data_IF_199089773207
#
_entry.id   IF_199089773207
#
_cell.length_a   1.000
_cell.length_b   1.000
_cell.length_c   1.000
_cell.angle_alpha   90.00
_cell.angle_beta   90.00
_cell.angle_gamma   90.00
#
_symmetry.space_group_name_H-M   'P 1'
#
loop_
_entity.id
_entity.type
_entity.pdbx_description
1 polymer ?
#
# COMPACT_ATOMS: atom_id res chain seq x y z
N UNK A 1 18.84 -21.58 29.38
CA UNK A 1 18.50 -20.55 29.63
C UNK A 1 17.98 -20.00 27.81
N UNK A 2 16.84 -20.03 27.77
CA UNK A 2 16.20 -19.68 26.73
C UNK A 2 16.28 -18.20 26.33
N UNK A 3 16.79 -17.94 25.20
CA UNK A 3 17.01 -16.95 24.47
C UNK A 3 15.69 -16.73 24.10
N UNK A 4 14.82 -15.05 24.50
CA UNK A 4 14.17 -14.86 24.04
C UNK A 4 14.12 -13.97 22.55
N UNK A 5 14.24 -14.49 21.60
CA UNK A 5 14.05 -13.88 20.54
C UNK A 5 13.22 -12.76 20.48
N UNK A 6 13.47 -11.03 20.88
CA UNK A 6 12.65 -10.39 20.62
C UNK A 6 12.61 -9.82 19.09
N UNK A 7 11.97 -10.68 18.50
CA UNK A 7 11.82 -10.05 17.05
C UNK A 7 11.08 -8.35 17.70
N UNK A 8 12.57 -7.47 16.98
CA UNK A 8 12.46 -6.43 17.22
C UNK A 8 11.32 -5.90 15.70
N UNK A 9 10.33 -5.41 16.26
CA UNK A 9 9.55 -4.80 14.90
C UNK A 9 10.35 -3.46 14.30
N UNK A 10 11.12 -4.29 13.09
CA UNK A 10 11.79 -3.28 12.46
C UNK A 10 11.10 -3.02 11.00
N UNK A 11 11.37 -1.78 11.05
CA UNK A 11 10.22 -1.37 9.79
C UNK A 11 11.11 -1.88 8.71
N UNK A 12 10.46 -2.69 7.47
CA UNK A 12 10.95 -3.48 6.58
C UNK A 12 11.91 -2.63 5.38
N UNK A 13 12.92 -2.44 5.01
CA UNK A 13 13.98 -1.51 4.13
C UNK A 13 13.01 -2.05 2.67
N UNK A 14 12.58 -0.80 2.33
CA UNK A 14 12.40 -0.94 0.78
C UNK A 14 12.93 -1.21 -0.32
N UNK A 15 14.83 -1.07 -0.04
CA UNK A 15 15.77 -1.76 -0.77
C UNK A 15 15.62 -3.15 -1.44
N UNK A 16 15.36 -3.72 0.10
CA UNK A 16 14.74 -5.06 -0.39
C UNK A 16 13.83 -5.72 -1.50
N UNK A 17 13.22 -4.73 -1.75
CA UNK A 17 11.93 -5.10 -2.66
C UNK A 17 12.09 -3.92 -3.73
N UNK A 18 12.69 -4.06 -4.56
CA UNK A 18 12.92 -3.24 -5.94
C UNK A 18 11.68 -3.66 -7.25
N UNK A 19 11.18 -4.60 -6.77
CA UNK A 19 10.04 -5.18 -8.13
C UNK A 19 8.89 -4.55 -7.19
N UNK A 20 8.72 -4.42 -6.02
CA UNK A 20 7.27 -3.29 -5.15
C UNK A 20 7.29 -2.25 -4.80
N UNK A 21 8.33 -1.24 -5.81
CA UNK A 21 8.19 0.28 -6.12
C UNK A 21 6.90 0.99 -7.36
N UNK A 22 6.21 1.03 -6.35
CA UNK A 22 4.62 1.74 -6.95
C UNK A 22 5.21 2.86 -8.01
N UNK A 23 4.76 2.77 -9.76
CA UNK A 23 5.18 3.91 -10.29
C UNK A 23 3.27 4.11 -10.83
N UNK A 24 1.98 4.00 -10.15
CA UNK A 24 1.17 4.63 -10.74
C UNK A 24 0.34 3.75 -11.03
N UNK A 25 0.45 2.03 -11.41
CA UNK A 25 -0.58 1.36 -11.97
C UNK A 25 -0.51 -0.24 -11.00
N UNK A 26 -1.70 -0.66 -11.40
CA UNK A 26 -1.84 -1.79 -10.71
C UNK A 26 -1.80 -1.90 -8.75
N UNK A 27 -2.85 -0.68 -8.22
CA UNK A 27 -2.86 -0.03 -7.31
C UNK A 27 -3.42 -1.33 -6.05
N UNK A 28 -4.39 -2.21 -6.35
CA UNK A 28 -4.56 -3.13 -6.26
C UNK A 28 -3.64 -4.25 -5.47
N UNK A 29 -2.62 -4.55 -6.48
CA UNK A 29 -1.80 -5.31 -6.61
C UNK A 29 -0.83 -5.08 -5.75
N UNK A 30 -0.24 -3.94 -5.52
CA UNK A 30 0.70 -2.92 -5.58
C UNK A 30 0.30 -3.05 -3.40
N UNK A 31 -0.88 -2.47 -3.14
CA UNK A 31 -1.00 -2.65 -1.81
C UNK A 31 -1.10 -3.91 -0.85
N UNK A 32 -1.57 -5.23 -1.97
CA UNK A 32 -1.95 -6.63 -1.47
C UNK A 32 -0.13 -7.05 -1.25
N UNK A 33 0.63 -6.39 -1.72
CA UNK A 33 1.89 -7.19 -1.28
C UNK A 33 2.71 -6.16 -0.36
N UNK A 34 2.29 -5.56 -0.28
CA UNK A 34 2.88 -4.32 0.39
C UNK A 34 2.59 -4.44 1.95
N UNK A 35 1.22 -4.26 1.65
CA UNK A 35 0.39 -4.71 3.13
C UNK A 35 1.21 -6.07 3.84
N UNK A 36 0.81 -7.62 3.27
CA UNK A 36 1.55 -9.06 3.33
C UNK A 36 3.09 -8.52 4.39
N UNK A 37 3.71 -7.58 3.51
CA UNK A 37 4.99 -7.02 4.37
C UNK A 37 4.66 -6.81 5.46
N UNK A 38 3.87 -5.37 5.69
CA UNK A 38 3.27 -4.90 6.41
C UNK A 38 3.05 -5.38 8.01
N UNK A 39 1.91 -6.39 7.85
CA UNK A 39 1.70 -7.89 8.62
C UNK A 39 2.19 -8.74 9.28
N UNK A 40 3.64 -8.88 8.35
CA UNK A 40 4.73 -9.64 8.53
C UNK A 40 5.44 -9.15 9.51
N UNK A 41 5.69 -7.69 9.59
CA UNK A 41 6.84 -6.82 10.43
C UNK A 41 5.44 -6.06 11.50
N UNK A 42 4.47 -6.56 11.69
CA UNK A 42 3.56 -6.22 12.48
C UNK A 42 3.40 -4.59 12.94
N UNK A 43 2.96 -3.95 12.01
CA UNK A 43 3.25 -2.40 11.97
C UNK A 43 1.83 -2.42 12.22
N UNK A 44 1.52 -1.26 13.00
CA UNK A 44 0.39 -0.49 13.41
C UNK A 44 -0.44 0.18 11.83
N UNK A 45 -1.71 0.63 11.90
CA UNK A 45 -1.82 1.42 11.12
C UNK A 45 -1.57 2.52 10.75
N UNK A 46 -1.20 3.68 11.92
CA UNK A 46 0.19 5.11 11.82
C UNK A 46 1.05 4.44 11.28
N UNK A 47 1.67 3.49 11.28
CA UNK A 47 3.58 3.06 11.04
C UNK A 47 2.79 2.87 8.91
N UNK A 48 1.52 1.85 9.21
CA UNK A 48 1.30 1.49 7.69
C UNK A 48 1.72 2.87 6.99
N UNK A 49 0.67 3.53 7.41
CA UNK A 49 0.19 5.12 7.12
C UNK A 49 2.01 5.66 6.47
N UNK A 50 2.20 5.81 7.29
CA UNK A 50 3.56 6.63 7.23
C UNK A 50 4.27 6.15 6.42
N UNK A 51 4.37 5.01 6.10
CA UNK A 51 5.33 4.08 5.82
C UNK A 51 5.46 4.16 4.27
N UNK A 52 4.35 3.56 3.53
CA UNK A 52 3.42 3.49 2.51
C UNK A 52 3.97 3.98 1.01
N UNK A 53 4.03 5.51 1.67
CA UNK A 53 4.90 6.69 0.41
C UNK A 53 5.83 6.21 0.24
N UNK A 54 6.67 5.29 1.21
CA UNK A 54 8.15 4.84 0.69
C UNK A 54 8.16 3.90 -0.25
N UNK A 55 7.44 3.36 -0.52
CA UNK A 55 7.08 2.46 -1.34
C UNK A 55 6.67 2.70 -2.65
N UNK A 56 6.92 3.79 -3.70
CA UNK A 56 7.15 4.59 -4.44
C UNK A 56 7.99 4.41 -5.37
N UNK A 57 8.07 4.91 -6.44
CA UNK A 57 9.19 4.57 -7.15
C UNK A 57 9.99 6.01 -7.84
N UNK A 58 9.41 6.88 -7.62
CA UNK A 58 9.61 8.63 -7.90
C UNK A 58 8.69 9.24 -6.52
N UNK A 59 9.32 10.57 -6.92
CA UNK A 59 8.98 11.99 -6.12
C UNK A 59 7.08 12.09 -6.42
N UNK A 60 7.04 11.92 -7.41
CA UNK A 60 5.61 12.15 -7.74
C UNK A 60 4.48 11.67 -7.76
N UNK A 61 4.95 10.09 -8.01
CA UNK A 61 4.27 8.90 -6.98
C UNK A 61 4.19 8.74 -5.53
N UNK A 62 5.63 9.45 -5.01
CA UNK A 62 5.63 9.54 -3.33
C UNK A 62 4.39 10.78 -3.02
N UNK A 63 4.44 11.80 -3.73
CA UNK A 63 3.84 12.80 -3.21
C UNK A 63 2.21 12.58 -3.64
N UNK A 64 1.47 11.91 -4.16
CA UNK A 64 0.30 11.62 -4.76
C UNK A 64 -0.06 10.73 -4.06
N UNK A 65 0.97 9.28 -3.48
CA UNK A 65 0.09 8.30 -2.07
C UNK A 65 0.52 9.40 -0.70
N UNK A 66 1.11 10.31 -0.29
CA UNK A 66 0.89 11.65 0.50
C UNK A 66 0.04 12.20 0.68
N UNK A 67 -0.43 12.64 -0.63
CA UNK A 67 -1.69 13.61 -0.46
C UNK A 67 -3.14 12.77 -0.66
N UNK A 68 -2.74 11.26 -0.96
CA UNK A 68 -3.90 10.95 -1.30
C UNK A 68 -4.53 9.77 0.96
N UNK A 69 -3.20 9.59 1.18
CA UNK A 69 -3.18 8.95 2.90
C UNK A 69 -3.49 10.40 3.96
N UNK A 70 -3.25 12.00 3.51
CA UNK A 70 -2.98 12.79 4.57
C UNK A 70 -3.69 12.78 5.11
N UNK A 71 -3.78 12.90 6.55
CA UNK A 71 -4.88 12.90 7.43
C UNK A 71 -5.43 11.94 7.89
N UNK A 72 -5.41 10.77 7.63
CA UNK A 72 -5.42 9.05 7.69
C UNK A 72 -4.89 8.35 8.93
N UNK A 73 -5.97 7.96 9.61
CA UNK A 73 -5.45 7.65 11.04
C UNK A 73 -5.76 5.51 10.83
N UNK A 74 -6.76 5.58 10.07
CA UNK A 74 -7.04 4.28 10.24
C UNK A 74 -6.73 3.26 8.54
N UNK A 75 -5.94 2.03 8.58
CA UNK A 75 -5.24 1.73 7.36
C UNK A 75 -6.52 1.07 6.36
N UNK A 76 -7.57 0.46 6.70
CA UNK A 76 -8.78 0.61 5.88
C UNK A 76 -9.61 1.37 4.93
N UNK A 77 -8.90 2.20 5.44
CA UNK A 77 -9.15 4.10 4.90
C UNK A 77 -8.38 4.56 3.63
N UNK A 78 -7.36 4.48 4.04
CA UNK A 78 -6.07 4.58 3.68
C UNK A 78 -5.75 3.63 2.06
N UNK A 79 -6.53 2.44 2.39
CA UNK A 79 -6.44 1.68 1.36
C UNK A 79 -7.50 2.12 0.08
N UNK A 80 -8.67 2.20 0.73
CA UNK A 80 -9.56 2.86 0.26
C UNK A 80 -9.85 4.12 -1.09
N UNK A 81 -8.56 5.32 0.02
CA UNK A 81 -8.15 5.87 -0.82
C UNK A 81 -7.58 6.05 -1.88
N UNK A 82 -6.22 5.32 -1.27
CA UNK A 82 -5.31 4.81 -2.62
C UNK A 82 -5.89 3.77 -3.73
N UNK A 83 -6.91 3.31 -3.64
CA UNK A 83 -7.44 2.71 -4.51
C UNK A 83 -8.54 3.83 -5.78
N UNK A 84 -8.79 4.71 -4.75
CA UNK A 84 -10.03 5.94 -5.47
C UNK A 84 -8.76 6.62 -6.25
N UNK A 85 -7.51 6.77 -5.65
CA UNK A 85 -6.73 7.55 -6.88
C UNK A 85 -6.03 7.67 -7.40
N UNK A 86 -6.03 6.16 -7.62
CA UNK A 86 -5.12 5.12 -8.61
C UNK A 86 -5.96 4.48 -9.46
N UNK A 87 -7.18 4.40 -9.59
CA UNK A 87 -8.24 3.81 -9.95
C UNK A 87 -8.07 3.52 -11.59
N UNK A 88 -7.94 4.56 -11.91
CA UNK A 88 -7.25 4.28 -13.96
C UNK A 88 -6.18 3.80 -14.24
N UNK A 89 -5.81 3.52 -13.65
CA UNK A 89 -4.05 2.53 -13.53
C UNK A 89 -4.35 1.10 -12.95
N UNK A 90 -5.47 0.98 -12.68
CA UNK A 90 -6.16 -0.44 -12.16
C UNK A 90 -6.70 -1.28 -13.24
N UNK A 91 -6.04 -2.19 -13.93
CA UNK A 91 -7.16 -2.90 -14.80
C UNK A 91 -8.35 -3.82 -13.95
N UNK A 92 -7.77 -4.34 -12.36
CA UNK A 92 -8.85 -5.47 -11.52
C UNK A 92 -9.88 -4.35 -11.30
N UNK A 93 -9.99 -2.70 -10.88
CA UNK A 93 -10.93 -2.04 -10.34
C UNK A 93 -11.61 -1.41 -11.94
N UNK A 94 -11.08 -1.35 -13.28
CA UNK A 94 -11.84 -1.15 -14.63
C UNK A 94 -12.51 -2.19 -14.97
N UNK A 95 -11.84 -3.60 -15.07
CA UNK A 95 -13.15 -4.25 -15.25
C UNK A 95 -13.80 -5.28 -14.26
N UNK A 96 -14.23 -4.54 -12.55
CA UNK A 96 -15.30 -4.55 -11.77
C UNK A 96 -16.62 -3.88 -12.04
N UNK A 97 -15.78 -2.59 -12.66
CA UNK A 97 -16.31 -1.51 -13.07
C UNK A 97 -17.23 -2.02 -14.11
N UNK A 98 -16.98 -2.37 -15.23
CA UNK A 98 -17.56 -2.74 -16.48
C UNK A 98 -18.25 -3.86 -16.14
N UNK A 99 -18.13 -5.21 -15.44
CA UNK A 99 -19.13 -5.83 -14.87
C UNK A 99 -20.52 -5.77 -14.50
N UNK A 100 -19.85 -4.56 -13.52
CA UNK A 100 -21.26 -4.04 -12.94
C UNK A 100 -22.06 -3.38 -13.42
N UNK A 101 -21.40 -2.33 -14.71
CA UNK A 101 -22.61 -1.60 -15.76
C UNK A 101 -23.29 -2.88 -16.67
N UNK A 102 -22.36 -4.15 -16.74
CA UNK A 102 -23.28 -5.10 -17.83
C UNK A 102 -24.32 -5.83 -16.99
N UNK A 103 -24.11 -6.02 -15.86
CA UNK A 103 -25.26 -6.24 -14.80
C UNK A 103 -26.41 -5.98 -14.37
N UNK A 104 -26.33 -4.25 -15.51
CA UNK A 104 -27.78 -3.23 -14.78
C UNK A 104 -28.21 -3.86 -16.65
#
# INVERSE_FOLDING_TARGET
MAQVFTILYMIPDVAQYPHLRFDGDNVSDWIEQVDRIFERARLSDAQKIAEIQYWTKDRTHQKRVEDAIDQLHSWSVAVTALKSTFVIGDPRQLRSAYQRLKDL
#
